data_IF_036333873960
#
_entry.id   IF_036333873960
#
_cell.length_a   1.000
_cell.length_b   1.000
_cell.length_c   1.000
_cell.angle_alpha   90.00
_cell.angle_beta   90.00
_cell.angle_gamma   90.00
#
_symmetry.space_group_name_H-M   'P 1'
#
loop_
_entity.id
_entity.type
_entity.pdbx_description
1 polymer ?
#
# COMPACT_ATOMS: atom_id res chain seq x y z
N UNK A 1 -21.54 -28.63 -19.38
CA UNK A 1 -21.19 -27.76 -18.00
C UNK A 1 -21.52 -25.99 -18.32
N UNK A 2 -22.12 -25.80 -19.25
CA UNK A 2 -21.58 -23.83 -19.40
C UNK A 2 -23.17 -23.78 -19.70
N UNK A 3 -24.33 -25.33 -19.77
CA UNK A 3 -25.33 -25.20 -20.11
C UNK A 3 -26.13 -24.98 -18.90
N UNK A 4 -27.13 -24.09 -19.24
CA UNK A 4 -27.88 -23.48 -17.70
C UNK A 4 -28.88 -25.10 -17.06
N UNK A 5 -28.39 -25.15 -15.89
CA UNK A 5 -29.86 -25.71 -15.27
C UNK A 5 -30.94 -25.30 -15.01
N UNK A 6 -30.68 -24.48 -14.00
CA UNK A 6 -31.89 -23.21 -13.72
C UNK A 6 -31.94 -22.15 -14.08
N UNK A 7 -33.24 -21.35 -14.34
CA UNK A 7 -33.45 -20.19 -14.94
C UNK A 7 -34.26 -19.67 -13.67
N UNK A 8 -34.07 -18.83 -12.59
CA UNK A 8 -34.49 -17.62 -11.56
C UNK A 8 -34.52 -16.17 -11.89
N UNK A 9 -35.88 -15.92 -12.12
CA UNK A 9 -36.29 -14.59 -12.63
C UNK A 9 -36.71 -14.47 -11.17
N UNK A 10 -35.97 -13.00 -10.71
CA UNK A 10 -36.64 -12.38 -9.59
C UNK A 10 -37.06 -10.69 -10.30
N UNK A 11 -38.24 -10.38 -10.45
CA UNK A 11 -38.50 -9.42 -11.22
C UNK A 11 -37.83 -8.95 -12.58
N UNK A 12 -36.79 -8.01 -13.06
CA UNK A 12 -35.94 -7.30 -13.72
C UNK A 12 -34.63 -8.42 -13.54
N UNK A 13 -34.48 -9.34 -12.86
CA UNK A 13 -33.17 -10.15 -12.30
C UNK A 13 -33.19 -11.43 -12.73
N UNK A 14 -32.45 -11.56 -13.53
CA UNK A 14 -32.36 -12.88 -14.16
C UNK A 14 -31.21 -13.52 -13.64
N UNK A 15 -31.36 -14.93 -12.92
CA UNK A 15 -30.08 -15.51 -12.48
C UNK A 15 -30.34 -16.97 -13.04
N UNK A 16 -29.17 -17.04 -14.08
CA UNK A 16 -28.74 -18.32 -14.92
C UNK A 16 -28.47 -19.22 -14.22
N UNK A 17 -28.59 -19.94 -13.24
CA UNK A 17 -27.23 -21.00 -12.84
C UNK A 17 -26.69 -22.32 -13.67
N UNK A 18 -25.55 -22.52 -13.34
CA UNK A 18 -24.79 -23.44 -14.31
C UNK A 18 -24.07 -24.60 -13.69
N UNK A 19 -23.93 -25.56 -14.15
CA UNK A 19 -22.98 -26.42 -13.35
C UNK A 19 -21.70 -25.99 -12.22
N UNK A 20 -20.94 -25.32 -13.33
CA UNK A 20 -20.03 -24.26 -12.43
C UNK A 20 -20.22 -23.65 -11.81
N UNK A 21 -21.67 -22.74 -11.73
CA UNK A 21 -21.90 -21.98 -10.77
C UNK A 21 -22.09 -22.70 -9.17
N UNK A 22 -22.54 -24.24 -9.36
CA UNK A 22 -22.91 -25.06 -8.49
C UNK A 22 -21.81 -25.38 -8.08
N UNK A 23 -20.39 -25.60 -8.27
CA UNK A 23 -19.18 -25.79 -7.50
C UNK A 23 -18.66 -24.37 -7.06
N UNK A 24 -18.97 -22.92 -7.77
CA UNK A 24 -18.53 -21.89 -7.22
C UNK A 24 -19.06 -21.79 -6.62
N UNK A 25 -20.55 -21.69 -5.97
CA UNK A 25 -21.27 -21.72 -4.62
C UNK A 25 -20.93 -22.69 -3.69
N UNK A 26 -20.69 -23.68 -3.91
CA UNK A 26 -19.41 -24.82 -3.00
C UNK A 26 -18.93 -23.88 -2.09
N UNK A 27 -17.87 -24.06 -3.62
CA UNK A 27 -16.54 -23.34 -2.91
C UNK A 27 -16.21 -21.81 -2.24
N UNK A 28 -17.53 -20.68 -2.56
CA UNK A 28 -17.57 -19.70 -1.50
C UNK A 28 -18.39 -20.25 -0.32
N UNK A 29 -18.90 -20.94 -0.31
CA UNK A 29 -19.18 -21.40 1.03
C UNK A 29 -18.63 -21.77 1.98
N UNK A 30 -17.77 -22.66 1.88
CA UNK A 30 -16.33 -23.82 1.85
C UNK A 30 -15.43 -22.14 2.37
N UNK A 31 -15.22 -21.31 1.53
CA UNK A 31 -14.13 -20.43 1.99
C UNK A 31 -14.66 -19.25 2.46
N UNK A 32 -16.25 -18.98 3.11
CA UNK A 32 -16.45 -17.72 3.89
C UNK A 32 -17.08 -18.62 4.87
N UNK A 33 -17.60 -19.94 5.34
CA UNK A 33 -17.97 -20.46 5.97
C UNK A 33 -16.74 -20.81 7.08
N UNK A 34 -15.81 -20.45 6.80
CA UNK A 34 -14.57 -20.74 7.90
C UNK A 34 -13.76 -19.65 9.04
N UNK A 35 -14.80 -18.68 8.47
CA UNK A 35 -14.73 -17.55 9.63
C UNK A 35 -15.69 -18.01 10.40
N UNK A 36 -16.74 -18.37 10.24
CA UNK A 36 -18.11 -19.67 10.87
C UNK A 36 -17.22 -19.61 12.10
N UNK A 37 -16.85 -21.16 11.27
CA UNK A 37 -15.45 -22.12 12.45
C UNK A 37 -14.91 -21.57 13.03
N UNK A 38 -14.13 -20.41 12.54
CA UNK A 38 -12.94 -19.85 13.47
C UNK A 38 -13.88 -19.05 14.80
N UNK A 39 -14.82 -18.67 14.44
CA UNK A 39 -15.47 -17.98 15.78
C UNK A 39 -15.90 -18.62 16.56
N UNK A 40 -16.46 -19.93 16.39
CA UNK A 40 -16.99 -20.85 16.82
C UNK A 40 -15.65 -21.05 17.91
N UNK A 41 -14.57 -21.98 17.14
CA UNK A 41 -13.15 -22.27 18.00
C UNK A 41 -12.89 -21.27 19.06
N UNK A 42 -13.00 -20.07 18.82
CA UNK A 42 -12.29 -18.63 19.36
C UNK A 42 -13.05 -18.82 20.37
N UNK A 43 -15.05 -18.48 20.04
CA UNK A 43 -15.32 -18.44 21.47
C UNK A 43 -15.24 -19.78 22.73
N UNK A 44 -14.98 -20.86 22.45
CA UNK A 44 -14.96 -21.81 22.76
C UNK A 44 -13.74 -22.04 23.55
N UNK A 45 -12.43 -21.28 23.05
CA UNK A 45 -11.26 -21.51 23.50
C UNK A 45 -11.09 -19.91 24.11
N UNK A 46 -11.79 -19.38 24.21
CA UNK A 46 -11.89 -18.03 25.23
C UNK A 46 -11.01 -17.17 24.66
N UNK A 47 -10.24 -18.29 23.53
CA UNK A 47 -8.77 -16.95 23.32
C UNK A 47 -8.98 -16.72 21.26
N UNK A 48 -8.28 -15.85 20.45
CA UNK A 48 -8.45 -15.89 18.85
C UNK A 48 -7.63 -17.45 18.87
N UNK A 49 -8.40 -18.11 18.34
CA UNK A 49 -7.76 -20.06 17.36
C UNK A 49 -7.72 -19.71 16.26
N UNK A 50 -6.67 -20.56 15.70
CA UNK A 50 -7.35 -20.91 14.03
C UNK A 50 -7.48 -22.47 14.01
N UNK A 51 -8.49 -23.17 13.95
CA UNK A 51 -8.31 -24.52 13.88
C UNK A 51 -8.28 -25.09 12.76
N UNK A 52 -7.49 -26.58 12.96
CA UNK A 52 -7.46 -27.30 11.48
C UNK A 52 -8.22 -27.18 10.29
N UNK A 53 -9.44 -27.18 10.46
CA UNK A 53 -11.05 -27.36 10.17
C UNK A 53 -10.86 -25.66 9.21
N UNK A 54 -10.33 -24.81 9.35
CA UNK A 54 -10.13 -23.49 8.59
C UNK A 54 -9.45 -23.86 7.88
N UNK A 55 -8.29 -24.14 7.88
CA UNK A 55 -7.06 -24.45 6.69
C UNK A 55 -7.86 -25.32 5.66
N UNK A 56 -8.55 -26.70 6.32
CA UNK A 56 -9.26 -27.48 4.93
C UNK A 56 -10.20 -26.75 4.30
N UNK A 57 -11.17 -25.95 5.00
CA UNK A 57 -12.41 -25.05 4.78
C UNK A 57 -11.56 -24.04 3.55
N UNK A 58 -11.01 -23.21 3.87
CA UNK A 58 -9.41 -22.56 2.71
C UNK A 58 -9.19 -23.38 1.47
N UNK A 59 -8.55 -24.13 1.86
CA UNK A 59 -8.05 -24.87 0.76
C UNK A 59 -8.75 -25.50 -0.45
N UNK A 60 -9.88 -25.95 0.06
CA UNK A 60 -10.91 -26.75 -0.70
C UNK A 60 -11.62 -25.84 -1.24
N UNK A 61 -12.23 -24.81 -0.83
CA UNK A 61 -13.07 -23.51 -0.85
C UNK A 61 -11.84 -22.98 -2.10
N UNK A 62 -10.84 -22.73 -1.87
CA UNK A 62 -10.09 -21.98 -2.98
C UNK A 62 -10.21 -23.26 -4.40
N UNK A 63 -9.60 -24.35 -4.56
CA UNK A 63 -9.18 -25.35 -5.00
C UNK A 63 -11.16 -25.20 -6.25
N UNK A 64 -11.98 -25.04 -5.48
CA UNK A 64 -13.62 -24.89 -5.84
C UNK A 64 -13.68 -23.79 -7.04
N UNK A 65 -13.32 -22.65 -6.22
CA UNK A 65 -12.93 -21.38 -6.66
C UNK A 65 -12.50 -21.31 -8.33
N UNK A 66 -11.03 -21.17 -7.59
CA UNK A 66 -10.06 -21.68 -8.99
C UNK A 66 -11.24 -22.51 -9.91
N UNK A 67 -11.28 -23.77 -9.71
CA UNK A 67 -11.83 -24.55 -10.71
C UNK A 67 -13.58 -23.63 -11.71
N UNK A 68 -13.96 -22.84 -11.26
CA UNK A 68 -14.88 -22.36 -11.15
C UNK A 68 -14.26 -20.98 -12.24
N UNK A 69 -13.44 -19.98 -11.41
CA UNK A 69 -13.38 -18.64 -12.24
C UNK A 69 -11.85 -19.36 -13.52
N UNK A 70 -11.65 -20.29 -13.51
CA UNK A 70 -10.88 -20.46 -14.82
C UNK A 70 -11.72 -21.48 -15.92
N UNK A 71 -12.30 -22.41 -15.60
CA UNK A 71 -13.14 -23.09 -16.62
C UNK A 71 -14.65 -22.86 -16.87
N UNK A 72 -15.44 -22.38 -15.70
CA UNK A 72 -16.64 -21.76 -15.67
C UNK A 72 -16.87 -20.04 -16.27
N UNK A 73 -16.30 -19.26 -15.42
CA UNK A 73 -16.55 -17.84 -15.92
C UNK A 73 -15.08 -16.86 -16.52
N UNK A 74 -14.18 -17.70 -16.75
CA UNK A 74 -13.19 -17.62 -17.28
C UNK A 74 -12.72 -16.03 -16.84
N UNK A 75 -12.40 -15.79 -15.67
CA UNK A 75 -12.32 -14.18 -15.07
C UNK A 75 -11.04 -14.41 -14.28
N UNK A 76 -10.10 -13.38 -15.27
CA UNK A 76 -8.42 -13.19 -14.38
C UNK A 76 -8.49 -12.75 -12.87
N UNK A 77 -9.46 -11.89 -12.15
CA UNK A 77 -9.88 -11.19 -11.24
C UNK A 77 -9.91 -12.67 -9.95
N UNK A 78 -10.89 -13.34 -10.75
CA UNK A 78 -11.54 -14.44 -9.60
C UNK A 78 -10.52 -15.48 -9.48
N UNK A 79 -9.66 -15.96 -9.91
CA UNK A 79 -8.39 -16.96 -10.48
C UNK A 79 -7.32 -15.94 -9.26
N UNK A 80 -6.75 -15.19 -9.85
CA UNK A 80 -6.05 -14.38 -8.65
C UNK A 80 -6.33 -14.33 -7.09
N UNK A 81 -7.15 -14.18 -6.96
CA UNK A 81 -7.95 -13.99 -5.86
C UNK A 81 -8.11 -14.95 -4.95
N UNK A 82 -7.96 -16.12 -5.96
CA UNK A 82 -8.54 -17.49 -5.10
C UNK A 82 -7.14 -18.17 -4.67
N UNK A 83 -6.03 -17.94 -5.75
CA UNK A 83 -4.78 -18.70 -5.92
C UNK A 83 -4.38 -18.41 -4.58
N UNK A 84 -3.91 -17.19 -4.43
CA UNK A 84 -3.17 -16.44 -2.82
C UNK A 84 -3.40 -17.46 -1.83
N UNK A 85 -4.68 -17.33 -1.73
CA UNK A 85 -5.37 -18.11 -0.34
C UNK A 85 -5.06 -19.73 -0.35
N UNK A 86 -5.15 -20.20 -1.64
CA UNK A 86 -4.63 -21.50 -1.22
C UNK A 86 -3.21 -21.98 -1.43
N UNK A 87 -2.50 -21.27 -1.65
CA UNK A 87 -0.98 -21.15 -1.78
C UNK A 87 -0.57 -20.97 0.02
N UNK A 88 -1.02 -19.97 0.53
CA UNK A 88 -1.14 -19.58 1.76
C UNK A 88 -1.59 -20.76 3.16
N UNK A 89 -2.98 -21.15 2.47
CA UNK A 89 -3.58 -21.87 3.62
C UNK A 89 -3.03 -23.16 3.42
N UNK A 90 -2.35 -23.85 2.09
CA UNK A 90 -1.36 -24.76 2.00
C UNK A 90 -0.08 -25.07 3.15
N UNK A 91 0.54 -23.77 2.69
CA UNK A 91 2.05 -23.89 3.98
C UNK A 91 1.13 -23.81 5.41
N UNK A 92 0.08 -23.09 6.13
CA UNK A 92 -0.26 -23.30 6.77
C UNK A 92 -0.38 -24.42 7.22
N UNK A 93 -1.61 -25.41 6.45
CA UNK A 93 -1.56 -26.20 6.94
C UNK A 93 -0.31 -27.44 6.80
N UNK A 94 0.46 -27.37 6.12
CA UNK A 94 1.58 -28.21 6.04
C UNK A 94 2.27 -28.34 7.62
N UNK A 95 2.27 -26.33 8.13
CA UNK A 95 3.48 -26.90 9.49
C UNK A 95 2.63 -27.17 10.41
N UNK A 96 1.57 -27.17 10.21
CA UNK A 96 0.54 -27.93 11.62
C UNK A 96 0.46 -29.26 11.11
N UNK A 97 0.52 -30.10 9.95
CA UNK A 97 0.89 -31.58 9.72
C UNK A 97 1.52 -31.88 10.44
N UNK A 98 2.96 -31.28 9.81
CA UNK A 98 4.15 -31.90 10.60
C UNK A 98 4.79 -32.02 12.12
N UNK A 99 4.05 -33.55 12.47
CA UNK A 99 4.60 -33.60 13.87
C UNK A 99 6.11 -33.74 13.93
N UNK A 100 6.59 -32.97 14.04
CA UNK A 100 8.31 -32.90 14.39
C UNK A 100 9.03 -31.56 14.92
N UNK A 101 8.09 -30.61 15.10
CA UNK A 101 8.78 -30.07 15.61
C UNK A 101 7.76 -29.50 16.92
N UNK A 102 7.79 -30.45 18.00
CA UNK A 102 7.38 -31.11 19.27
C UNK A 102 8.26 -31.14 19.96
N UNK A 103 9.50 -30.23 20.45
CA UNK A 103 10.65 -29.85 21.15
C UNK A 103 10.63 -28.62 21.47
N UNK A 104 10.28 -27.47 20.50
CA UNK A 104 10.85 -25.77 20.73
C UNK A 104 9.63 -25.20 21.50
N UNK A 105 8.30 -25.61 21.99
CA UNK A 105 7.00 -24.86 22.29
C UNK A 105 7.24 -25.20 23.83
N UNK A 106 8.13 -25.69 24.56
CA UNK A 106 8.14 -25.93 25.84
C UNK A 106 9.37 -25.27 26.88
N UNK A 107 10.01 -24.65 26.01
CA UNK A 107 11.05 -23.62 26.87
C UNK A 107 11.07 -22.15 26.27
N UNK A 108 10.45 -21.12 27.53
CA UNK A 108 10.09 -19.84 27.03
C UNK A 108 9.60 -19.32 25.95
N UNK A 109 8.92 -18.71 26.22
CA UNK A 109 8.04 -17.67 25.10
C UNK A 109 9.12 -17.35 24.06
N UNK A 110 8.63 -17.72 22.32
CA UNK A 110 9.49 -17.38 21.94
C UNK A 110 9.67 -15.83 21.53
N UNK A 111 10.15 -14.54 22.07
CA UNK A 111 10.07 -13.58 21.81
C UNK A 111 10.27 -13.30 20.48
N UNK A 112 9.44 -13.07 19.89
CA UNK A 112 8.86 -12.74 18.92
C UNK A 112 8.63 -11.48 18.37
N UNK A 113 10.49 -10.80 18.79
CA UNK A 113 9.63 -9.37 18.74
C UNK A 113 10.92 -8.88 17.58
N UNK A 114 10.95 -9.51 16.40
CA UNK A 114 11.17 -9.52 15.29
C UNK A 114 10.80 -9.26 14.13
N UNK A 115 9.50 -9.51 13.66
CA UNK A 115 8.84 -9.86 12.68
C UNK A 115 7.71 -9.26 12.40
N UNK A 116 6.49 -9.69 13.25
CA UNK A 116 5.34 -8.62 13.67
C UNK A 116 5.33 -7.02 14.16
N UNK A 117 6.34 -6.67 15.02
CA UNK A 117 6.57 -5.67 15.62
C UNK A 117 7.45 -4.26 14.23
N UNK A 118 7.78 -4.58 13.24
CA UNK A 118 7.93 -3.89 12.45
C UNK A 118 6.35 -2.80 11.46
N UNK A 119 5.33 -3.49 11.75
CA UNK A 119 4.39 -3.06 11.65
C UNK A 119 3.27 -2.50 12.76
N UNK A 120 3.53 -2.97 13.91
CA UNK A 120 2.83 -2.12 14.82
C UNK A 120 3.71 -0.90 15.68
N UNK A 121 5.35 -1.35 15.86
CA UNK A 121 5.83 -0.25 16.49
C UNK A 121 6.35 0.90 14.90
N UNK A 122 6.29 0.62 13.99
CA UNK A 122 6.16 1.77 12.81
C UNK A 122 5.00 2.59 12.58
N UNK A 123 3.78 1.87 13.33
CA UNK A 123 2.20 2.83 13.34
C UNK A 123 2.23 3.20 14.75
N UNK A 124 3.07 2.91 15.41
CA UNK A 124 3.51 3.63 16.69
C UNK A 124 4.10 4.89 16.98
N UNK A 125 5.44 4.87 15.54
CA UNK A 125 6.30 5.78 16.25
C UNK A 125 6.05 6.75 14.86
N UNK A 126 5.05 6.39 14.17
CA UNK A 126 4.44 7.49 13.19
C UNK A 126 3.75 8.01 13.32
N UNK A 127 2.93 7.92 14.91
CA UNK A 127 1.89 8.43 15.49
C UNK A 127 2.60 9.05 16.30
N UNK A 128 3.57 8.69 17.22
CA UNK A 128 4.43 9.40 17.93
C UNK A 128 5.14 10.45 17.19
N UNK A 129 6.01 10.56 16.18
CA UNK A 129 6.20 11.53 15.12
C UNK A 129 5.38 12.83 14.91
N UNK A 130 4.28 12.09 14.46
CA UNK A 130 3.02 13.15 14.53
C UNK A 130 2.93 13.80 15.24
N UNK A 131 2.75 13.72 16.47
CA UNK A 131 2.41 14.15 18.09
C UNK A 131 3.09 15.01 18.15
N UNK A 132 4.81 14.66 18.26
CA UNK A 132 5.95 15.47 18.81
C UNK A 132 6.16 16.41 17.59
N UNK A 133 5.62 16.54 16.15
CA UNK A 133 5.93 16.98 14.98
C UNK A 133 5.14 17.89 14.84
N UNK A 134 4.01 18.05 15.51
CA UNK A 134 2.53 18.87 15.02
C UNK A 134 2.75 19.83 14.56
N UNK A 135 3.62 20.75 15.27
CA UNK A 135 3.51 22.52 14.78
C UNK A 135 3.94 22.47 14.04
N UNK A 136 5.09 21.95 13.15
CA UNK A 136 6.58 21.59 12.05
C UNK A 136 5.82 21.13 10.80
N UNK A 137 4.71 20.05 11.33
CA UNK A 137 3.72 19.54 10.02
C UNK A 137 3.16 20.40 10.04
N UNK A 138 2.30 21.38 10.68
CA UNK A 138 1.15 22.21 10.58
C UNK A 138 2.07 23.39 10.06
N UNK A 139 2.81 23.88 9.89
CA UNK A 139 3.49 25.05 8.94
C UNK A 139 3.61 24.47 7.99
N UNK A 140 4.06 22.98 7.57
CA UNK A 140 4.72 22.63 6.48
C UNK A 140 3.72 22.40 5.85
N UNK A 141 2.28 22.07 6.20
CA UNK A 141 1.08 21.59 5.40
C UNK A 141 0.30 23.34 5.13
N UNK A 142 0.78 24.11 5.73
CA UNK A 142 0.18 25.77 5.32
C UNK A 142 0.94 26.44 4.53
N UNK A 143 2.33 26.05 4.26
CA UNK A 143 3.24 26.28 3.66
C UNK A 143 2.68 26.05 2.08
N UNK A 144 2.35 24.45 1.90
CA UNK A 144 2.19 23.76 0.95
C UNK A 144 0.85 24.75 0.27
N UNK A 145 -0.07 24.58 1.43
CA UNK A 145 -1.37 25.67 1.19
C UNK A 145 -1.35 26.76 0.27
N UNK A 146 -0.33 27.39 0.74
CA UNK A 146 -0.49 29.02 0.45
C UNK A 146 0.77 28.94 -1.04
N UNK A 147 1.55 27.81 -0.82
CA UNK A 147 2.16 27.75 -2.42
C UNK A 147 0.71 27.31 -3.37
N UNK A 148 0.22 26.19 -3.16
CA UNK A 148 -1.09 25.97 -3.86
C UNK A 148 -1.75 27.15 -4.16
N UNK A 149 -2.37 27.97 -3.03
CA UNK A 149 -3.33 29.07 -3.76
C UNK A 149 -2.25 30.22 -4.47
N UNK A 150 -1.12 30.41 -4.35
CA UNK A 150 -0.66 31.49 -5.17
C UNK A 150 -0.40 31.10 -6.51
N UNK A 151 -0.03 29.60 -7.03
CA UNK A 151 -0.06 28.69 -7.90
C UNK A 151 -1.16 29.06 -8.59
N UNK A 152 -2.60 28.68 -7.68
CA UNK A 152 -3.51 28.44 -8.47
C UNK A 152 -4.06 29.80 -9.23
N UNK A 153 -3.58 30.75 -9.41
CA UNK A 153 -4.21 31.96 -10.48
C UNK A 153 -3.33 31.62 -11.71
N UNK A 154 -2.06 30.47 -11.51
CA UNK A 154 -1.34 30.46 -12.97
C UNK A 154 -1.87 28.99 -14.01
N UNK A 155 -2.71 28.43 -13.38
CA UNK A 155 -3.41 27.14 -13.60
C UNK A 155 -4.23 27.57 -15.11
N UNK A 156 -4.93 28.37 -15.28
CA UNK A 156 -5.47 28.46 -16.43
C UNK A 156 -4.45 28.83 -17.48
N UNK A 157 -3.58 29.53 -17.51
CA UNK A 157 -2.32 30.03 -18.56
C UNK A 157 -1.80 28.89 -18.70
N UNK A 158 -1.05 28.11 -17.55
CA UNK A 158 -0.24 26.81 -18.33
C UNK A 158 -0.68 25.89 -18.85
N UNK A 159 -2.43 25.69 -17.99
CA UNK A 159 -3.03 24.75 -19.12
C UNK A 159 -3.05 25.36 -20.54
N UNK A 160 -3.38 26.28 -21.08
CA UNK A 160 -3.31 27.21 -22.05
C UNK A 160 -1.94 27.07 -22.91
N UNK A 161 -1.26 27.01 -21.88
CA UNK A 161 0.23 27.02 -22.90
C UNK A 161 0.63 25.00 -23.12
N UNK A 162 -0.05 24.40 -22.22
CA UNK A 162 0.24 22.71 -22.33
C UNK A 162 -0.01 23.01 -23.81
N UNK A 163 -1.52 23.13 -23.46
CA UNK A 163 -2.46 22.61 -25.21
C UNK A 163 -1.80 23.20 -26.33
N UNK A 164 -1.55 24.36 -26.22
CA UNK A 164 -0.39 24.54 -27.12
C UNK A 164 0.88 24.10 -27.74
N UNK A 165 1.82 24.00 -26.71
CA UNK A 165 2.89 23.06 -26.89
C UNK A 165 3.12 21.68 -26.73
N UNK A 166 2.30 20.82 -25.85
CA UNK A 166 2.52 19.16 -26.26
C UNK A 166 2.15 19.02 -26.97
N UNK A 167 2.74 18.31 -27.93
CA UNK A 167 2.80 17.49 -29.39
C UNK A 167 2.58 16.09 -28.64
N UNK A 168 2.18 14.70 -29.84
CA UNK A 168 2.20 13.69 -30.06
C UNK A 168 3.09 12.96 -29.35
N UNK A 169 4.70 13.18 -29.70
CA UNK A 169 5.45 12.33 -29.09
C UNK A 169 5.92 12.79 -27.88
N UNK A 170 5.52 14.12 -27.19
CA UNK A 170 5.38 14.37 -25.82
C UNK A 170 4.41 13.74 -25.01
N UNK A 171 3.14 13.22 -25.63
CA UNK A 171 2.48 12.58 -25.04
C UNK A 171 2.40 11.19 -24.80
N UNK A 172 3.32 10.57 -26.24
CA UNK A 172 3.32 9.09 -26.07
C UNK A 172 4.91 9.16 -24.74
N UNK A 173 5.71 9.89 -24.69
CA UNK A 173 6.64 9.61 -23.30
C UNK A 173 5.71 9.97 -22.19
N UNK A 174 4.93 11.30 -22.34
CA UNK A 174 4.59 11.26 -20.91
C UNK A 174 3.39 9.93 -20.65
N UNK A 175 2.85 8.85 -21.03
CA UNK A 175 1.88 8.17 -21.11
C UNK A 175 3.09 7.17 -20.61
N UNK A 176 3.95 6.85 -20.50
CA UNK A 176 4.75 6.22 -20.54
C UNK A 176 5.67 6.40 -19.05
N UNK A 177 5.65 7.62 -18.79
CA UNK A 177 6.33 8.14 -17.70
C UNK A 177 5.05 8.19 -16.32
N UNK A 178 3.88 8.18 -17.13
CA UNK A 178 2.59 8.05 -16.47
C UNK A 178 2.63 6.28 -15.54
N UNK A 179 2.79 5.78 -16.38
CA UNK A 179 2.75 4.14 -16.26
C UNK A 179 3.54 4.15 -15.00
N UNK A 180 5.07 4.10 -14.85
CA UNK A 180 5.80 4.16 -13.72
C UNK A 180 5.28 5.22 -12.61
N UNK A 181 4.26 6.17 -12.70
CA UNK A 181 3.63 6.72 -11.55
C UNK A 181 2.56 5.89 -11.28
N UNK A 182 2.02 4.73 -11.57
CA UNK A 182 0.91 4.08 -11.00
C UNK A 182 1.31 3.02 -10.20
N UNK A 183 1.53 3.23 -9.09
CA UNK A 183 1.81 2.51 -8.28
C UNK A 183 1.77 1.23 -8.15
N UNK A 184 0.23 0.65 -8.11
CA UNK A 184 -0.69 -0.60 -7.99
C UNK A 184 -0.35 -1.91 -9.21
N UNK A 185 0.34 -0.86 -10.75
CA UNK A 185 1.00 -1.54 -11.27
C UNK A 185 2.40 -2.26 -10.97
N UNK A 186 3.80 -2.12 -12.46
CA UNK A 186 4.91 -2.59 -12.24
C UNK A 186 5.60 -2.02 -10.80
N UNK A 187 5.21 -0.42 -10.41
CA UNK A 187 6.15 0.19 -9.63
C UNK A 187 6.40 -1.19 -8.19
N UNK A 188 4.60 -1.51 -7.69
CA UNK A 188 4.67 -1.83 -6.43
C UNK A 188 5.19 -3.13 -6.83
N UNK A 189 5.34 -4.16 -7.85
CA UNK A 189 5.26 -5.57 -8.00
C UNK A 189 7.26 -5.46 -7.99
N UNK A 190 7.81 -4.32 -8.88
CA UNK A 190 9.21 -4.58 -9.04
C UNK A 190 9.74 -3.95 -7.60
N UNK A 191 8.94 -3.16 -6.47
CA UNK A 191 9.38 -3.11 -5.56
C UNK A 191 9.66 -3.62 -4.28
N UNK A 192 8.06 -4.84 -3.63
CA UNK A 192 8.72 -5.57 -3.33
C UNK A 192 9.29 -6.72 -4.03
N UNK A 193 9.69 -6.93 -5.30
CA UNK A 193 10.77 -7.65 -5.77
C UNK A 193 12.16 -7.71 -5.09
N UNK A 194 12.11 -6.22 -5.68
CA UNK A 194 13.53 -6.07 -5.09
C UNK A 194 13.84 -6.14 -3.38
N UNK A 195 12.70 -5.50 -3.02
CA UNK A 195 12.56 -5.52 -1.19
C UNK A 195 13.07 -7.09 -1.05
N UNK A 196 12.30 -8.24 -1.48
CA UNK A 196 12.30 -9.75 -0.81
C UNK A 196 13.87 -10.09 -1.49
N UNK A 197 14.56 -9.50 -2.99
CA UNK A 197 15.59 -10.06 -2.95
C UNK A 197 16.84 -9.34 -2.23
N UNK A 198 16.65 -8.00 -2.19
CA UNK A 198 17.10 -7.27 -0.56
C UNK A 198 17.37 -8.03 0.90
N UNK A 199 16.55 -9.04 1.25
CA UNK A 199 16.29 -9.45 2.05
C UNK A 199 17.38 -11.30 1.89
N UNK A 200 16.15 -11.82 0.53
CA UNK A 200 17.24 -12.80 0.38
C UNK A 200 19.03 -13.01 0.72
N UNK A 201 19.05 -11.96 -0.05
CA UNK A 201 20.55 -11.32 0.10
C UNK A 201 21.59 -11.08 1.32
N UNK A 202 20.27 -10.71 2.30
CA UNK A 202 20.72 -10.68 3.83
C UNK A 202 21.20 -9.26 3.82
N UNK A 203 20.91 -8.08 3.24
CA UNK A 203 20.51 -6.62 2.47
C UNK A 203 19.96 -5.91 3.45
N UNK A 204 19.21 -6.69 5.18
CA UNK A 204 18.02 -6.14 5.49
C UNK A 204 17.54 -4.68 5.63
N UNK A 205 18.87 -3.72 5.41
CA UNK A 205 18.57 -2.51 5.26
C UNK A 205 18.25 -1.73 4.30
N UNK A 206 18.35 -2.36 3.22
CA UNK A 206 18.11 -1.98 1.87
C UNK A 206 16.41 -2.62 1.61
N UNK A 207 16.01 -3.98 2.33
CA UNK A 207 14.71 -4.44 1.69
C UNK A 207 13.92 -3.52 2.75
N UNK A 208 13.99 -2.83 3.90
CA UNK A 208 13.35 -2.40 5.01
C UNK A 208 13.44 -1.01 4.35
N UNK A 209 14.41 -0.47 3.63
CA UNK A 209 14.13 1.06 2.92
C UNK A 209 12.97 0.96 1.50
N UNK A 210 13.38 0.17 1.29
CA UNK A 210 12.51 0.29 0.13
C UNK A 210 10.63 -0.45 0.49
N UNK A 211 10.78 -0.95 1.60
CA UNK A 211 9.59 -1.47 2.31
C UNK A 211 8.95 0.02 3.06
N UNK A 212 9.26 0.48 3.47
CA UNK A 212 9.80 2.06 4.08
C UNK A 212 8.81 3.02 2.94
N UNK A 213 9.57 3.00 2.04
CA UNK A 213 8.90 3.61 0.70
C UNK A 213 7.64 3.76 0.23
N UNK A 214 7.33 2.29 0.58
CA UNK A 214 6.07 1.68 0.11
C UNK A 214 4.93 1.95 0.78
N UNK A 215 5.24 1.81 2.15
CA UNK A 215 4.57 2.05 3.21
C UNK A 215 4.06 3.68 3.10
N UNK A 216 4.51 4.42 2.97
CA UNK A 216 4.75 5.98 2.49
C UNK A 216 4.07 6.07 1.68
N UNK A 217 4.17 6.01 0.14
CA UNK A 217 3.52 5.71 -1.00
C UNK A 217 1.83 5.35 -0.86
N UNK A 218 1.93 4.65 -0.11
CA UNK A 218 0.12 3.96 0.00
C UNK A 218 -0.38 4.47 0.92
N UNK A 219 0.23 5.10 2.21
CA UNK A 219 -0.28 5.83 3.08
C UNK A 219 -0.52 7.47 2.84
N UNK A 220 0.12 8.07 1.87
CA UNK A 220 0.24 8.98 0.84
C UNK A 220 -1.44 9.04 -0.42
N UNK A 221 -1.40 7.78 -0.87
CA UNK A 221 -2.07 7.26 -1.53
C UNK A 221 -3.66 7.45 -1.04
N UNK A 222 -3.73 6.49 0.20
CA UNK A 222 -4.91 6.68 0.85
C UNK A 222 -5.74 7.88 1.57
N UNK A 223 -4.38 9.01 1.91
CA UNK A 223 -4.48 10.20 2.37
C UNK A 223 -5.51 11.22 1.00
N UNK A 224 -4.63 11.16 0.03
CA UNK A 224 -5.23 12.06 -1.28
C UNK A 224 -6.01 11.52 -1.98
N UNK A 225 -6.54 9.88 -1.41
CA UNK A 225 -7.89 9.81 -2.24
C UNK A 225 -9.16 10.41 -1.64
N UNK A 226 -8.59 9.98 0.11
CA UNK A 226 -9.93 10.72 0.86
C UNK A 226 -10.12 12.57 0.57
N UNK A 227 -9.04 12.83 0.25
CA UNK A 227 -8.54 14.28 0.56
C UNK A 227 -9.87 14.72 -1.13
N UNK A 228 -9.15 13.55 -2.38
CA UNK A 228 -9.68 14.02 -3.77
C UNK A 228 -11.64 14.18 -3.04
N UNK A 229 -12.04 13.12 -2.36
CA UNK A 229 -13.66 12.81 -1.90
C UNK A 229 -14.25 14.48 -1.50
N UNK A 230 -12.88 14.63 -1.11
CA UNK A 230 -13.43 15.94 -0.14
C UNK A 230 -13.56 17.20 -1.21
N UNK A 231 -12.35 17.35 -1.34
CA UNK A 231 -12.15 18.83 -2.41
C UNK A 231 -13.24 18.84 -3.36
N UNK A 232 -13.05 17.72 -4.05
CA UNK A 232 -14.01 17.47 -5.31
C UNK A 232 -13.54 19.00 -6.38
N UNK A 233 -12.44 18.83 -6.65
CA UNK A 233 -11.67 19.98 -8.14
C UNK A 233 -11.96 19.10 -9.23
N UNK A 234 -12.51 19.12 -10.53
CA UNK A 234 -12.62 19.08 -11.25
C UNK A 234 -11.47 18.56 -12.62
N UNK A 235 -10.93 17.78 -12.94
CA UNK A 235 -9.63 17.16 -14.10
C UNK A 235 -10.01 18.74 -15.30
N UNK A 236 -8.56 19.19 -15.45
CA UNK A 236 -8.42 19.79 -17.02
C UNK A 236 -10.06 19.01 -17.74
N UNK A 237 -9.41 17.81 -18.37
CA UNK A 237 -9.60 17.33 -19.50
C UNK A 237 -10.99 16.65 -19.09
N UNK A 238 -11.81 17.26 -17.78
CA UNK A 238 -13.38 16.68 -17.53
C UNK A 238 -14.25 17.76 -18.33
N UNK A 239 -13.83 18.80 -18.89
CA UNK A 239 -14.64 19.91 -19.64
C UNK A 239 -15.60 20.52 -18.37
N UNK A 240 -15.41 20.41 -17.27
CA UNK A 240 -16.05 21.28 -16.43
C UNK A 240 -15.34 22.25 -15.80
N UNK A 241 -16.25 23.06 -15.00
CA UNK A 241 -15.52 24.86 -14.97
C UNK A 241 -14.43 24.90 -13.78
N UNK A 242 -13.51 24.95 -14.09
CA UNK A 242 -12.43 24.59 -12.32
C UNK A 242 -13.13 25.27 -10.89
N UNK A 243 -13.46 24.44 -9.95
CA UNK A 243 -13.60 24.75 -8.80
C UNK A 243 -13.68 24.00 -7.81
N UNK A 244 -14.16 24.28 -6.27
CA UNK A 244 -14.18 22.84 -5.32
C UNK A 244 -15.99 23.01 -4.99
N UNK A 245 -16.12 21.31 -5.90
CA UNK A 245 -17.57 21.29 -5.44
C UNK A 245 -17.84 20.46 -4.59
N UNK A 246 -16.74 20.26 -3.44
CA UNK A 246 -17.32 19.55 -2.28
C UNK A 246 -17.77 17.90 -2.42
N UNK A 247 -16.96 17.17 -1.95
CA UNK A 247 -17.77 15.76 -1.53
C UNK A 247 -18.06 15.10 -3.34
N UNK A 248 -17.73 14.87 -3.75
CA UNK A 248 -17.63 14.03 -5.20
C UNK A 248 -17.12 12.80 -5.19
N UNK A 249 -17.86 11.89 -6.12
CA UNK A 249 -17.23 10.86 -6.06
C UNK A 249 -16.82 9.78 -7.51
N UNK A 250 -17.49 10.79 -8.47
CA UNK A 250 -17.20 10.68 -10.29
C UNK A 250 -15.76 10.79 -10.39
N UNK A 251 -15.26 10.20 -10.89
CA UNK A 251 -13.82 10.19 -11.34
C UNK A 251 -13.53 11.81 -12.30
N UNK A 252 -14.58 12.46 -12.54
CA UNK A 252 -14.48 13.92 -13.57
C UNK A 252 -13.78 15.09 -12.37
N UNK A 253 -14.40 14.66 -10.88
CA UNK A 253 -14.38 15.41 -10.20
C UNK A 253 -13.01 15.24 -9.13
N UNK A 254 -11.98 14.19 -8.83
CA UNK A 254 -11.20 13.68 -8.38
C UNK A 254 -9.81 14.19 -8.68
N UNK A 255 -9.82 15.34 -9.06
CA UNK A 255 -8.52 16.28 -9.88
C UNK A 255 -7.60 16.56 -8.41
N UNK A 256 -7.78 17.07 -7.63
CA UNK A 256 -6.58 17.93 -6.80
C UNK A 256 -6.73 17.18 -5.39
N UNK A 257 -5.71 16.46 -4.54
CA UNK A 257 -4.54 16.75 -5.10
C UNK A 257 -3.93 15.18 -6.10
N UNK A 258 -3.38 15.82 -6.58
CA UNK A 258 -2.58 14.57 -7.66
C UNK A 258 -2.15 13.42 -7.15
N UNK A 259 -3.08 12.45 -7.13
CA UNK A 259 -2.42 10.74 -6.54
C UNK A 259 -0.91 10.18 -6.71
N UNK A 260 -0.82 10.54 -7.87
CA UNK A 260 0.46 9.93 -8.36
C UNK A 260 1.66 11.07 -8.29
N UNK A 261 1.82 12.66 -8.05
CA UNK A 261 2.38 12.97 -7.70
C UNK A 261 2.84 12.58 -5.86
N UNK A 262 1.40 12.58 -5.12
CA UNK A 262 1.70 12.26 -3.58
C UNK A 262 2.35 10.91 -3.65
N UNK A 263 2.51 9.91 -4.05
CA UNK A 263 2.85 8.71 -3.68
C UNK A 263 4.35 8.75 -4.32
N UNK A 264 4.77 9.51 -5.33
CA UNK A 264 6.10 9.28 -6.25
C UNK A 264 6.78 9.99 -5.12
N UNK A 265 6.71 11.11 -4.54
CA UNK A 265 6.71 12.54 -3.77
C UNK A 265 7.01 11.72 -2.00
N UNK A 266 6.11 10.67 -1.72
CA UNK A 266 6.18 10.28 -0.53
C UNK A 266 6.91 9.01 -0.74
N UNK A 267 7.71 8.23 -1.79
CA UNK A 267 8.40 7.22 -1.82
C UNK A 267 9.87 8.53 -1.62
N UNK A 268 10.31 9.18 -2.57
CA UNK A 268 11.14 10.18 -2.32
C UNK A 268 11.60 10.80 -0.76
N UNK A 269 10.36 11.25 0.31
CA UNK A 269 10.93 11.60 1.42
C UNK A 269 11.13 10.48 1.94
N UNK A 270 10.74 9.33 2.37
CA UNK A 270 11.19 7.92 2.47
C UNK A 270 12.19 7.59 2.75
N UNK A 271 13.04 7.25 1.09
CA UNK A 271 14.07 6.92 0.87
C UNK A 271 15.02 8.08 0.98
N UNK A 272 14.64 9.20 0.93
CA UNK A 272 15.83 10.66 1.27
C UNK A 272 16.25 10.10 2.49
N UNK A 273 15.84 9.38 3.62
CA UNK A 273 15.93 9.37 4.66
C UNK A 273 17.50 8.58 5.44
N UNK A 274 17.42 7.77 4.21
CA UNK A 274 18.33 6.55 4.01
C UNK A 274 19.25 6.69 3.49
N UNK A 275 19.21 6.99 1.90
CA UNK A 275 19.97 7.38 0.46
C UNK A 275 19.74 8.39 0.14
N UNK A 276 20.17 9.65 1.09
CA UNK A 276 20.65 10.86 0.53
C UNK A 276 20.68 11.22 -0.76
N UNK A 277 22.09 10.49 -1.00
CA UNK A 277 22.90 10.09 -2.48
C UNK A 277 22.27 10.36 -3.96
N UNK A 278 21.26 9.62 -3.36
CA UNK A 278 20.32 9.31 -4.74
C UNK A 278 18.56 10.62 -4.75
N UNK A 279 18.74 11.22 -4.21
CA UNK A 279 17.81 12.16 -4.02
C UNK A 279 17.50 13.17 -5.23
N UNK A 280 18.83 13.28 -5.47
CA UNK A 280 18.07 14.06 -7.23
C UNK A 280 17.81 13.32 -8.10
N UNK A 281 17.96 11.95 -8.34
CA UNK A 281 17.76 11.33 -9.36
C UNK A 281 16.27 10.68 -8.79
N UNK A 282 16.05 10.16 -7.71
CA UNK A 282 14.26 9.90 -7.50
C UNK A 282 13.31 11.38 -7.32
N UNK A 283 13.86 12.88 -6.73
CA UNK A 283 12.95 13.95 -7.30
C UNK A 283 13.00 13.52 -8.46
N UNK A 284 13.71 13.47 -9.87
CA UNK A 284 13.91 13.94 -11.00
C UNK A 284 12.85 12.79 -11.48
N UNK A 285 12.97 11.82 -11.18
CA UNK A 285 11.85 10.35 -11.69
C UNK A 285 10.46 10.80 -11.26
N UNK A 286 10.80 11.07 -9.60
CA UNK A 286 9.14 11.70 -9.29
C UNK A 286 8.87 13.42 -10.09
N UNK A 287 9.22 14.06 -10.42
CA UNK A 287 9.34 15.57 -11.00
C UNK A 287 8.89 14.88 -12.65
N UNK A 288 9.31 14.12 -12.93
CA UNK A 288 8.83 13.40 -14.33
C UNK A 288 7.61 13.16 -14.48
N UNK A 289 7.21 12.35 -13.51
CA UNK A 289 5.98 11.72 -13.47
C UNK A 289 4.78 12.59 -13.13
N UNK A 290 5.11 13.83 -12.46
CA UNK A 290 4.43 15.23 -12.13
C UNK A 290 4.49 15.47 -13.74
N UNK A 291 5.03 16.22 -13.86
CA UNK A 291 5.18 16.65 -15.39
C UNK A 291 4.44 15.99 -16.36
N UNK A 292 4.21 14.36 -16.40
CA UNK A 292 3.98 13.57 -17.27
C UNK A 292 2.38 13.85 -17.50
N UNK A 293 2.00 14.06 -15.85
CA UNK A 293 0.13 14.45 -15.36
C UNK A 293 -0.72 15.35 -15.97
N UNK A 294 0.52 16.21 -16.18
CA UNK A 294 0.53 17.88 -16.80
C UNK A 294 0.11 17.89 -17.93
N UNK A 295 1.04 17.05 -18.94
CA UNK A 295 1.29 16.61 -19.75
C UNK A 295 -0.08 15.98 -20.86
N UNK A 296 -0.87 15.07 -19.94
CA UNK A 296 -2.03 14.48 -20.21
C UNK A 296 -3.43 15.20 -19.75
N UNK A 297 -3.00 16.79 -19.39
CA UNK A 297 -4.24 17.09 -19.15
C UNK A 297 -4.80 16.84 -18.04
N UNK A 298 -4.29 15.96 -16.98
CA UNK A 298 -5.23 15.16 -15.73
C UNK A 298 -5.09 16.30 -14.79
N UNK A 299 -4.18 17.00 -14.89
CA UNK A 299 -4.11 17.58 -13.17
C UNK A 299 -3.37 18.77 -13.62
N UNK A 300 -3.55 20.21 -12.82
CA UNK A 300 -3.13 21.41 -12.57
C UNK A 300 -2.12 21.62 -12.18
N UNK A 301 -1.17 22.50 -12.44
CA UNK A 301 -0.09 22.36 -11.77
C UNK A 301 0.03 22.91 -10.12
N UNK A 302 -1.75 23.28 -9.46
CA UNK A 302 -1.48 23.45 -7.93
C UNK A 302 -1.67 21.77 -7.83
N UNK A 303 -2.46 21.07 -8.43
CA UNK A 303 -3.20 19.45 -7.79
C UNK A 303 -1.56 18.88 -7.53
N UNK A 304 -0.40 19.23 -8.63
CA UNK A 304 0.66 18.39 -8.52
C UNK A 304 1.69 18.99 -7.75
N UNK A 305 1.82 20.09 -6.98
CA UNK A 305 2.51 21.19 -6.12
C UNK A 305 1.51 20.57 -4.35
N UNK A 306 0.38 20.62 -4.56
CA UNK A 306 -0.15 20.12 -3.36
C UNK A 306 0.13 18.48 -3.03
N UNK A 307 -0.03 17.57 -4.00
CA UNK A 307 0.36 16.50 -4.04
C UNK A 307 1.53 16.07 -4.06
N UNK A 308 2.91 16.33 -4.55
CA UNK A 308 3.95 16.29 -4.25
C UNK A 308 4.34 17.02 -2.65
N UNK A 309 3.81 18.00 -2.41
CA UNK A 309 4.40 18.63 -0.76
C UNK A 309 3.56 17.47 0.39
N UNK A 310 2.37 17.01 0.04
CA UNK A 310 2.08 16.65 1.35
C UNK A 310 2.30 14.97 0.75
N UNK A 311 3.02 14.45 -0.01
CA UNK A 311 3.67 13.49 -0.40
C UNK A 311 4.73 13.29 0.18
N UNK A 312 5.82 14.41 -0.05
CA UNK A 312 6.79 14.83 1.03
C UNK A 312 6.90 14.40 2.54
N UNK A 313 6.22 15.32 3.10
CA UNK A 313 5.81 15.40 4.10
C UNK A 313 5.36 13.63 4.80
N UNK A 314 4.43 12.74 4.14
CA UNK A 314 3.73 11.77 4.51
C UNK A 314 5.24 10.80 4.59
N UNK A 315 5.88 11.12 3.91
CA UNK A 315 6.86 10.23 2.99
C UNK A 315 8.40 10.33 4.06
N UNK A 316 8.34 11.81 4.49
CA UNK A 316 9.39 12.12 5.62
C UNK A 316 9.38 11.48 6.98
N UNK A 317 7.94 11.67 7.09
CA UNK A 317 7.39 10.99 8.81
C UNK A 317 7.78 9.27 8.41
N UNK A 318 7.22 8.93 7.69
CA UNK A 318 7.53 6.93 7.34
C UNK A 318 8.52 6.52 7.41
N UNK A 319 9.70 7.62 6.29
CA UNK A 319 11.54 7.48 6.65
C UNK A 319 11.96 7.53 8.05
N UNK A 320 11.40 8.56 8.58
CA UNK A 320 11.86 8.78 10.30
C UNK A 320 11.19 7.73 11.07
N UNK A 321 10.07 7.16 11.04
CA UNK A 321 9.77 6.25 11.82
C UNK A 321 10.34 4.83 11.44
N UNK A 322 10.10 4.53 10.11
CA UNK A 322 11.47 3.40 9.91
C UNK A 322 12.65 3.32 10.34
N UNK A 323 13.32 4.40 10.51
CA UNK A 323 14.41 4.77 10.86
C UNK A 323 14.75 4.67 12.07
N UNK A 324 13.91 5.17 13.30
CA UNK A 324 13.76 5.08 14.72
C UNK A 324 13.51 3.51 14.63
N UNK A 325 12.24 2.63 14.22
CA UNK A 325 11.85 1.65 14.32
C UNK A 325 12.96 0.23 14.19
N UNK A 326 13.81 0.95 13.21
CA UNK A 326 15.40 0.25 13.31
C UNK A 326 16.57 0.22 14.12
N UNK A 327 16.42 0.97 14.47
CA UNK A 327 17.55 1.45 15.51
C UNK A 327 17.18 1.06 17.00
N UNK A 328 17.56 0.26 17.41
CA UNK A 328 16.57 0.06 18.73
C UNK A 328 17.20 1.04 19.60
N UNK A 329 16.57 2.10 20.39
CA UNK A 329 17.55 2.82 21.39
C UNK A 329 18.75 1.89 22.22
N UNK A 330 20.09 2.81 21.99
CA UNK A 330 20.94 2.27 22.77
C UNK A 330 20.05 2.50 24.61
N UNK A 331 20.25 1.52 24.71
CA UNK A 331 19.82 0.94 26.43
C UNK A 331 21.08 1.88 27.13
N UNK A 332 20.47 2.82 27.87
CA UNK A 332 21.56 4.32 28.63
C UNK A 332 22.53 3.23 30.06
N UNK A 333 21.87 1.78 29.60
CA UNK A 333 22.54 0.68 30.68
C UNK A 333 23.68 0.15 30.33
N UNK A 334 24.57 0.81 29.47
CA UNK A 334 26.16 0.07 29.86
C UNK A 334 26.25 0.93 30.79
N UNK A 335 26.18 0.61 31.90
CA UNK A 335 26.81 0.50 33.20
C UNK A 335 28.30 1.17 32.92
N UNK A 336 28.53 2.11 33.38
CA UNK A 336 30.48 2.44 33.29
C UNK A 336 31.21 1.59 33.59
N UNK A 337 32.23 0.84 33.45
CA UNK A 337 32.69 -0.19 34.02
C UNK A 337 33.44 0.55 34.98
N UNK A 338 33.59 0.15 36.19
CA UNK A 338 34.34 1.01 37.03
C UNK A 338 35.88 0.52 36.68
N UNK A 339 36.44 1.97 36.92
CA UNK A 339 38.10 1.56 36.40
C UNK A 339 38.31 -0.01 37.25
N UNK A 340 39.22 -0.81 36.64
CA UNK A 340 40.26 -1.79 36.96
C UNK A 340 40.88 -1.23 38.65
N UNK A 341 41.00 -1.14 39.80
CA UNK A 341 41.98 -0.74 39.98
C UNK A 341 43.40 -1.49 39.93
N UNK A 342 44.41 -0.12 39.34
CA UNK A 342 46.09 0.07 39.42
C UNK A 342 46.49 -1.35 39.68
N UNK A 343 46.85 -1.87 39.30
CA UNK A 343 48.01 -3.26 39.54
C UNK A 343 48.64 -3.04 40.74
N UNK A 344 48.68 -3.29 41.86
CA UNK A 344 49.68 -3.48 42.91
C UNK A 344 51.24 -3.35 42.66
N UNK A 345 52.19 -2.83 42.37
CA UNK A 345 53.28 -3.00 42.52
C UNK A 345 53.70 -3.47 43.34
N UNK A 346 53.82 -4.81 44.29
CA UNK A 346 54.13 -5.45 44.93
C UNK A 346 56.41 -5.70 44.49
#
# INVERSE_FOLDING_TARGET
MNDPLFHLSFGSLEVVVTAWKLIGYVGLLLFTGRWVVQLIASRRAGMPVLPRAFWYMSMSGSVLLLAYFTFGKNDSVGVLANLFPLVTAGYNLWLDLRPALGRWWGRTEPRWRGASLLGAEFVREVAALVRRRRGEIGGALLAVLALAATLHGFDAGLRAWNTRHVDATMISWARSLSWWGELHRAPLLALVAVSLHAALRRRKDVSRLLLSGLAAGLAAGVLVNILKVIVARPRPSSGLADGFYWFHFESAFLGFPSGHAAHCFAMVGALFVFAPRWAGALVGGAAAVAWARFCLDRHYLTDLVAGAGLGLMVGVVCGLAARRALVPPVSPNVAAVPPQPAPAFA
#
